data_IF_542023579051
#
_entry.id   IF_542023579051
#
_cell.length_a   1.000
_cell.length_b   1.000
_cell.length_c   1.000
_cell.angle_alpha   90.00
_cell.angle_beta   90.00
_cell.angle_gamma   90.00
#
_symmetry.space_group_name_H-M   'P 1'
#
loop_
_entity.id
_entity.type
_entity.pdbx_description
1 polymer ?
#
# COMPACT_ATOMS: atom_id res chain seq x y z
N UNK A 1 2.23 23.10 -1.23
CA UNK A 1 1.44 23.36 -2.17
C UNK A 1 1.31 24.44 -3.04
N UNK A 2 1.12 25.57 -2.86
CA UNK A 2 0.95 26.93 -3.64
C UNK A 2 2.47 27.43 -4.59
N UNK A 3 3.70 26.56 -4.15
CA UNK A 3 5.13 26.53 -5.03
C UNK A 3 4.87 25.54 -5.96
N UNK A 4 4.31 24.54 -5.79
CA UNK A 4 4.08 23.41 -7.00
C UNK A 4 2.88 23.59 -7.83
N UNK A 5 1.69 24.26 -7.28
CA UNK A 5 0.93 25.18 -8.24
C UNK A 5 1.23 25.93 -9.18
N UNK A 6 2.13 26.75 -8.89
CA UNK A 6 2.62 28.31 -9.54
C UNK A 6 3.80 27.52 -10.28
N UNK A 7 4.26 26.28 -10.19
CA UNK A 7 5.08 25.99 -11.17
C UNK A 7 4.44 25.59 -12.69
N UNK A 8 2.95 24.59 -12.03
CA UNK A 8 2.20 24.04 -12.78
C UNK A 8 1.97 24.98 -14.04
N UNK A 9 1.23 26.35 -13.34
CA UNK A 9 0.86 27.24 -14.03
C UNK A 9 1.70 28.14 -14.84
N UNK A 10 2.68 28.52 -14.21
CA UNK A 10 3.68 28.85 -15.05
C UNK A 10 4.00 27.83 -16.21
N UNK A 11 3.96 26.81 -16.37
CA UNK A 11 4.34 25.59 -17.38
C UNK A 11 3.06 25.62 -18.44
N UNK A 12 1.77 26.19 -18.26
CA UNK A 12 0.77 25.67 -18.64
C UNK A 12 -0.03 24.55 -18.33
N UNK A 13 0.17 24.15 -17.40
CA UNK A 13 -0.52 22.30 -16.75
C UNK A 13 -1.34 22.85 -16.14
N UNK A 14 -2.44 22.16 -15.45
CA UNK A 14 -3.37 22.30 -14.59
C UNK A 14 -2.67 20.52 -13.83
N UNK A 15 -2.21 21.05 -12.57
CA UNK A 15 -2.09 19.83 -11.52
C UNK A 15 -3.29 18.90 -11.33
N UNK A 16 -4.86 19.54 -11.70
CA UNK A 16 -5.62 18.87 -12.04
C UNK A 16 -6.16 17.74 -12.90
N UNK A 17 -4.94 18.08 -14.07
CA UNK A 17 -5.25 16.89 -14.99
C UNK A 17 -5.32 16.07 -14.81
N UNK A 18 -6.36 15.05 -15.41
CA UNK A 18 -6.65 13.34 -15.06
C UNK A 18 -5.94 12.68 -15.93
N UNK A 19 -5.43 13.26 -16.84
CA UNK A 19 -4.02 12.47 -17.42
C UNK A 19 -2.83 12.44 -16.44
N UNK A 20 -2.63 13.18 -15.84
CA UNK A 20 -1.64 13.59 -14.67
C UNK A 20 -1.33 12.79 -13.14
N UNK A 21 -3.16 13.46 -13.20
CA UNK A 21 -3.57 13.08 -11.51
C UNK A 21 -4.89 12.12 -11.16
N UNK A 22 -4.30 10.92 -10.90
CA UNK A 22 -5.06 9.62 -10.70
C UNK A 22 -6.29 9.75 -9.50
N UNK A 23 -6.05 11.01 -8.90
CA UNK A 23 -7.58 11.47 -7.72
C UNK A 23 -7.77 12.94 -8.25
N UNK A 24 -9.23 13.34 -8.14
CA UNK A 24 -9.74 14.63 -8.18
C UNK A 24 -8.92 15.63 -7.56
N UNK A 25 -8.48 15.46 -6.98
CA UNK A 25 -7.44 16.56 -5.92
C UNK A 25 -5.98 16.44 -5.65
N UNK A 26 -5.16 17.13 -6.51
CA UNK A 26 -3.83 16.83 -5.96
C UNK A 26 -3.69 18.11 -4.91
N UNK A 27 -3.33 17.08 -3.54
CA UNK A 27 -2.65 17.24 -2.54
C UNK A 27 -1.43 17.01 -1.92
N UNK A 28 -0.75 18.32 -1.13
CA UNK A 28 0.41 17.90 -0.28
C UNK A 28 0.24 17.67 1.20
N UNK A 29 0.19 16.30 1.47
CA UNK A 29 -0.07 16.46 2.68
C UNK A 29 1.33 16.68 3.89
N UNK A 30 0.79 17.43 5.31
CA UNK A 30 1.94 17.52 6.29
C UNK A 30 2.81 16.66 6.19
N UNK A 31 3.93 16.70 7.05
CA UNK A 31 4.57 15.21 7.55
C UNK A 31 3.82 14.48 8.36
N UNK A 32 3.67 12.80 7.94
CA UNK A 32 3.03 12.11 8.83
C UNK A 32 4.07 10.95 9.36
N UNK A 33 3.30 10.60 10.08
CA UNK A 33 4.09 9.19 10.78
C UNK A 33 3.33 7.87 10.07
N UNK A 34 2.15 8.50 9.14
CA UNK A 34 1.42 6.80 8.35
C UNK A 34 2.38 6.46 7.39
N UNK A 35 2.22 4.78 7.06
CA UNK A 35 2.99 4.61 6.48
C UNK A 35 3.01 4.77 4.73
N UNK A 36 1.73 5.04 4.26
CA UNK A 36 0.99 5.31 2.95
C UNK A 36 1.40 7.13 2.65
N UNK A 37 2.23 7.83 3.83
CA UNK A 37 1.99 9.01 3.46
C UNK A 37 3.77 9.51 4.02
N UNK A 38 4.39 8.54 4.40
CA UNK A 38 5.92 8.79 5.11
C UNK A 38 6.63 9.36 3.92
N UNK A 39 7.01 10.82 4.28
CA UNK A 39 7.65 11.71 3.58
C UNK A 39 9.39 11.38 4.10
N UNK A 40 10.38 11.02 3.33
CA UNK A 40 11.71 11.50 3.57
C UNK A 40 12.26 12.81 3.49
N UNK A 41 11.77 13.91 4.00
CA UNK A 41 12.67 14.86 3.61
C UNK A 41 14.10 15.10 3.84
N UNK A 42 14.98 14.37 4.91
CA UNK A 42 16.14 14.47 5.32
C UNK A 42 16.68 13.71 3.79
N UNK A 43 16.50 12.52 3.60
CA UNK A 43 16.78 11.87 2.92
C UNK A 43 16.83 12.54 1.73
N UNK A 44 15.78 12.86 1.01
CA UNK A 44 15.69 13.98 -0.07
C UNK A 44 16.79 15.22 0.24
N UNK A 45 16.61 15.91 0.83
CA UNK A 45 17.89 16.90 1.09
C UNK A 45 19.41 16.38 0.99
N UNK A 46 19.55 15.19 1.02
CA UNK A 46 21.01 14.59 1.76
C UNK A 46 21.25 14.25 -0.18
N UNK A 47 19.92 13.75 -0.76
CA UNK A 47 20.31 13.00 -2.29
C UNK A 47 20.66 14.16 -2.73
N UNK A 48 20.02 15.82 -2.74
CA UNK A 48 20.13 17.02 -3.60
C UNK A 48 21.53 17.48 -3.24
N UNK A 49 21.98 17.24 -2.08
CA UNK A 49 23.27 17.85 -1.95
C UNK A 49 24.24 16.83 -2.44
N UNK A 50 24.22 15.43 -2.66
CA UNK A 50 25.05 14.44 -3.18
C UNK A 50 24.72 14.35 -4.77
N UNK A 51 23.82 15.28 -5.41
CA UNK A 51 23.47 15.54 -6.61
C UNK A 51 24.12 16.43 -7.17
N UNK A 52 24.08 18.01 -6.38
CA UNK A 52 25.03 19.02 -6.66
C UNK A 52 26.78 18.97 -6.21
N UNK A 53 27.22 18.13 -5.40
CA UNK A 53 28.06 17.86 -5.11
C UNK A 53 28.82 16.70 -6.37
N UNK A 54 28.18 15.98 -6.98
CA UNK A 54 28.18 14.92 -7.97
C UNK A 54 28.43 16.00 -9.50
N UNK A 55 27.80 17.31 -9.71
CA UNK A 55 27.59 18.06 -10.76
C UNK A 55 28.98 18.83 -10.49
N UNK A 56 29.24 19.40 -8.85
CA UNK A 56 30.49 20.28 -9.12
C UNK A 56 31.84 19.69 -9.20
N UNK A 57 31.82 18.32 -8.79
CA UNK A 57 32.93 17.42 -8.28
C UNK A 57 33.26 16.48 -9.81
N UNK A 58 32.33 16.81 -10.58
CA UNK A 58 32.20 15.72 -11.98
C UNK A 58 33.30 15.02 -12.67
N UNK A 59 34.48 16.18 -12.54
CA UNK A 59 35.99 15.77 -13.40
C UNK A 59 37.03 15.14 -12.26
N UNK A 60 36.62 14.80 -10.86
CA UNK A 60 37.30 14.31 -10.06
C UNK A 60 36.50 12.82 -9.75
N UNK A 61 35.27 12.75 -9.67
CA UNK A 61 34.82 11.53 -9.71
C UNK A 61 35.11 10.51 -10.17
N UNK A 62 34.98 9.29 -9.74
CA UNK A 62 35.35 7.86 -10.81
C UNK A 62 34.05 8.03 -11.75
N UNK A 63 34.19 7.75 -13.02
CA UNK A 63 32.81 7.61 -13.69
C UNK A 63 31.97 6.81 -13.38
N UNK A 64 32.39 5.92 -12.94
CA UNK A 64 31.05 4.67 -12.47
C UNK A 64 30.34 5.34 -11.73
N UNK A 65 30.62 6.15 -10.60
CA UNK A 65 30.26 6.25 -9.36
C UNK A 65 29.18 7.95 -10.07
N UNK A 66 29.92 8.54 -10.89
CA UNK A 66 28.64 9.76 -11.51
C UNK A 66 28.00 9.00 -12.54
N UNK A 67 27.98 8.00 -13.30
CA UNK A 67 27.07 7.15 -14.16
C UNK A 67 26.08 6.67 -13.35
N UNK A 68 26.51 5.62 -12.13
CA UNK A 68 25.67 5.61 -11.53
C UNK A 68 24.69 6.60 -10.71
N UNK A 69 25.18 7.63 -10.24
CA UNK A 69 24.16 8.47 -9.92
C UNK A 69 23.14 9.19 -10.82
N UNK A 70 24.18 9.28 -12.00
CA UNK A 70 23.02 9.72 -13.13
C UNK A 70 21.76 8.93 -13.29
N UNK A 71 22.78 7.42 -13.74
CA UNK A 71 21.29 6.37 -14.06
C UNK A 71 20.10 6.29 -12.87
N UNK A 72 20.21 6.82 -11.37
CA UNK A 72 18.99 6.75 -10.58
C UNK A 72 18.31 7.92 -10.53
N UNK A 73 19.33 9.25 -10.74
CA UNK A 73 18.33 10.50 -11.17
C UNK A 73 17.49 10.21 -12.19
N UNK A 74 18.54 9.90 -13.12
CA UNK A 74 17.12 9.47 -14.58
C UNK A 74 16.34 8.61 -14.21
N UNK A 75 16.37 7.36 -13.90
CA UNK A 75 15.48 6.76 -13.25
C UNK A 75 13.80 6.93 -12.51
N UNK A 76 14.46 7.94 -11.47
CA UNK A 76 13.49 8.36 -10.67
C UNK A 76 12.82 9.56 -11.63
N UNK A 77 13.29 10.60 -12.45
CA UNK A 77 12.26 11.37 -13.29
C UNK A 77 11.48 10.44 -14.03
N UNK A 78 12.24 9.58 -15.20
CA UNK A 78 11.25 8.85 -15.77
C UNK A 78 10.11 8.15 -15.24
N UNK A 79 10.53 7.39 -13.84
CA UNK A 79 9.14 6.62 -13.32
C UNK A 79 7.89 8.00 -12.74
N UNK A 80 8.89 9.04 -12.52
CA UNK A 80 7.88 10.63 -11.54
C UNK A 80 7.34 10.65 -12.72
N UNK A 81 7.90 10.80 -14.23
CA UNK A 81 7.19 11.36 -15.65
C UNK A 81 5.82 10.32 -15.93
N UNK A 82 6.03 8.96 -15.65
CA UNK A 82 5.33 8.34 -16.61
C UNK A 82 4.16 7.69 -15.43
N UNK A 83 4.26 8.03 -14.14
CA UNK A 83 3.03 7.51 -13.22
C UNK A 83 2.55 9.07 -12.80
N UNK A 84 1.01 8.86 -12.96
CA UNK A 84 0.35 9.66 -12.45
C UNK A 84 0.62 10.15 -10.99
N UNK A 85 -0.07 11.34 -10.29
CA UNK A 85 0.53 11.25 -9.05
C UNK A 85 -0.86 10.56 -8.75
N UNK A 86 -0.42 9.65 -7.61
CA UNK A 86 -1.56 9.25 -6.45
C UNK A 86 -1.41 9.72 -5.24
N UNK A 87 -2.11 9.61 -3.95
CA UNK A 87 -2.03 9.55 -2.85
C UNK A 87 -0.75 9.09 -2.22
N UNK A 88 -0.37 7.78 -2.35
CA UNK A 88 0.59 6.74 -1.92
C UNK A 88 1.64 6.97 -2.80
N UNK A 89 1.95 8.00 -3.68
CA UNK A 89 3.21 7.46 -4.50
C UNK A 89 4.74 7.73 -3.80
N UNK A 90 4.49 7.61 -2.20
CA UNK A 90 5.96 7.77 -1.77
C UNK A 90 6.09 6.83 -1.78
N UNK A 91 5.66 5.28 -1.89
CA UNK A 91 5.57 4.32 -1.45
C UNK A 91 6.70 3.46 -2.82
N UNK A 92 5.48 4.50 -4.16
CA UNK A 92 6.91 4.24 -5.72
C UNK A 92 8.08 4.86 -5.64
N UNK A 93 8.14 5.80 -4.63
CA UNK A 93 9.58 6.40 -4.51
C UNK A 93 10.70 5.92 -3.81
N UNK A 94 10.18 5.11 -2.69
CA UNK A 94 11.20 4.21 -1.68
C UNK A 94 12.63 3.32 -3.05
N UNK A 95 11.82 2.58 -3.62
CA UNK A 95 13.45 1.85 -4.35
C UNK A 95 14.53 3.05 -4.62
N UNK A 96 13.84 4.40 -5.43
CA UNK A 96 15.39 5.14 -5.35
C UNK A 96 15.89 5.68 -4.34
N UNK A 97 14.86 5.98 -3.13
CA UNK A 97 15.81 6.51 -2.06
C UNK A 97 17.00 5.20 -1.35
N UNK A 98 16.74 4.06 -1.61
CA UNK A 98 17.14 3.03 -0.98
C UNK A 98 18.62 2.72 -2.18
N UNK A 99 18.43 3.33 -3.07
CA UNK A 99 19.39 3.33 -4.66
C UNK A 99 20.27 4.49 -4.38
N UNK A 100 19.85 5.53 -4.23
CA UNK A 100 20.29 6.73 -4.21
C UNK A 100 21.16 6.81 -2.68
N UNK A 101 21.26 6.24 -1.76
CA UNK A 101 21.74 5.81 -0.27
C UNK A 101 23.35 5.68 -0.66
N UNK A 102 23.47 4.61 -1.14
CA UNK A 102 25.02 3.99 -1.48
C UNK A 102 25.82 5.34 -2.26
N UNK A 103 24.99 5.96 -3.25
CA UNK A 103 25.86 7.50 -3.86
C UNK A 103 26.25 8.27 -3.16
N UNK A 104 24.82 9.17 -2.21
CA UNK A 104 24.74 9.59 -1.28
C UNK A 104 26.20 9.92 -0.21
N UNK A 105 26.27 8.65 -0.09
CA UNK A 105 26.79 8.43 1.26
C UNK A 105 28.32 8.37 0.62
N UNK A 106 28.68 7.90 -0.34
CA UNK A 106 29.68 8.07 -1.31
C UNK A 106 30.15 9.33 -1.16
N UNK A 107 29.64 10.46 -2.19
CA UNK A 107 29.83 11.97 -2.04
C UNK A 107 30.06 12.65 -0.90
N UNK A 108 28.92 12.09 0.03
CA UNK A 108 29.52 12.86 1.95
C UNK A 108 30.40 12.56 2.13
N UNK A 109 31.24 11.56 2.11
CA UNK A 109 32.31 10.60 3.02
C UNK A 109 33.48 11.20 2.13
N UNK A 110 33.41 11.96 0.94
CA UNK A 110 34.78 12.36 -0.13
C UNK A 110 34.50 13.57 0.42
N UNK A 111 33.56 14.52 1.23
CA UNK A 111 33.72 15.66 1.62
C UNK A 111 34.03 16.04 2.82
N UNK A 112 34.02 15.08 3.60
CA UNK A 112 33.22 14.76 5.00
C UNK A 112 34.26 14.08 6.12
N UNK A 113 34.64 14.67 7.16
CA UNK A 113 35.65 13.19 8.16
C UNK A 113 34.18 11.89 8.47
N UNK A 114 35.26 11.18 8.73
CA UNK A 114 34.43 10.14 9.09
C UNK A 114 33.46 9.90 10.85
N UNK A 115 33.69 11.07 11.38
CA UNK A 115 33.81 11.87 12.80
C UNK A 115 32.07 11.92 11.80
N UNK A 116 32.17 12.91 11.56
CA UNK A 116 30.65 13.49 10.83
C UNK A 116 29.90 12.37 10.30
N UNK A 117 30.27 11.53 9.60
CA UNK A 117 29.43 10.37 8.84
C UNK A 117 28.88 9.76 9.94
N UNK A 118 29.50 9.43 11.05
CA UNK A 118 29.05 9.02 11.81
C UNK A 118 27.98 9.54 12.56
N UNK A 119 28.26 10.83 13.17
CA UNK A 119 27.28 11.93 13.62
C UNK A 119 26.01 11.89 13.11
N UNK A 120 26.04 12.27 11.34
CA UNK A 120 24.88 11.91 10.48
C UNK A 120 24.17 10.89 10.98
N UNK A 121 24.68 9.76 10.91
CA UNK A 121 24.13 8.18 10.81
C UNK A 121 22.98 8.75 12.08
N UNK A 122 23.67 8.88 13.60
CA UNK A 122 23.13 8.74 14.46
C UNK A 122 21.90 9.65 14.13
N UNK A 123 21.84 10.90 13.94
CA UNK A 123 20.84 12.25 13.64
C UNK A 123 19.54 11.05 12.34
N UNK A 124 20.11 10.69 11.52
CA UNK A 124 19.27 10.01 10.66
C UNK A 124 18.23 8.55 11.52
N UNK A 125 18.75 8.24 11.95
CA UNK A 125 18.74 6.92 13.14
C UNK A 125 17.61 7.49 13.62
N UNK A 126 17.94 8.52 14.81
CA UNK A 126 16.80 9.25 15.53
C UNK A 126 15.34 9.95 15.47
N UNK A 127 16.17 10.27 14.18
CA UNK A 127 14.78 11.24 13.08
C UNK A 127 14.10 9.97 12.63
N UNK A 128 14.63 8.67 12.41
CA UNK A 128 13.06 7.70 11.64
C UNK A 128 12.56 7.00 13.32
N UNK A 129 13.00 7.71 14.21
CA UNK A 129 12.02 7.10 15.34
C UNK A 129 10.61 6.86 15.49
N UNK A 130 10.17 8.51 15.04
CA UNK A 130 8.68 8.34 14.93
C UNK A 130 8.05 7.23 14.13
N UNK A 131 8.80 7.69 13.19
CA UNK A 131 8.26 6.37 12.05
C UNK A 131 8.33 4.92 12.40
N UNK A 132 8.76 4.46 13.42
CA UNK A 132 9.24 3.32 13.96
C UNK A 132 8.31 2.90 15.18
N UNK A 133 7.43 3.96 16.05
CA UNK A 133 7.25 3.87 16.78
C UNK A 133 5.88 4.25 16.75
N UNK A 134 5.54 5.00 16.35
CA UNK A 134 3.98 5.47 16.12
C UNK A 134 3.39 5.43 14.93
N UNK A 135 3.33 4.70 14.07
CA UNK A 135 2.66 4.28 12.95
C UNK A 135 1.25 4.17 13.48
N UNK A 136 0.44 5.02 13.05
CA UNK A 136 -1.18 5.05 13.27
C UNK A 136 -1.71 3.96 13.14
N UNK A 137 -1.66 3.15 12.26
CA UNK A 137 -2.35 1.36 12.24
C UNK A 137 -1.67 0.79 12.88
N UNK A 138 -0.54 1.19 13.46
CA UNK A 138 0.25 -0.25 13.63
C UNK A 138 1.31 0.44 14.77
N UNK A 139 0.57 0.91 16.20
CA UNK A 139 2.05 1.84 17.30
C UNK A 139 2.52 0.65 18.04
N UNK A 140 3.61 1.20 17.99
CA UNK A 140 4.37 0.46 19.27
C UNK A 140 4.09 0.94 20.55
N UNK A 141 4.20 2.42 20.50
CA UNK A 141 3.21 3.32 21.14
C UNK A 141 2.47 3.75 20.81
N UNK A 142 1.21 3.80 21.91
CA UNK A 142 0.34 4.28 21.59
C UNK A 142 -0.06 6.03 21.69
N UNK A 143 -0.69 6.58 20.75
CA UNK A 143 -1.37 8.18 20.87
C UNK A 143 -2.93 8.41 20.37
N UNK A 144 -3.27 9.44 21.40
CA UNK A 144 -5.03 8.85 21.56
C UNK A 144 -5.60 9.57 20.42
N UNK A 145 -4.36 10.98 19.93
CA UNK A 145 -5.03 11.61 18.93
C UNK A 145 -4.63 11.49 17.46
N UNK A 146 -3.82 10.33 17.45
CA UNK A 146 -3.31 9.76 16.16
C UNK A 146 -3.02 8.31 15.58
N UNK A 147 -3.26 7.39 16.59
CA UNK A 147 -3.48 6.11 16.20
C UNK A 147 -4.54 5.87 16.14
N UNK A 148 -5.07 4.82 15.21
CA UNK A 148 -6.04 4.39 14.36
C UNK A 148 -6.84 3.07 15.84
N UNK A 149 -5.45 2.25 16.45
CA UNK A 149 -6.06 1.23 17.19
C UNK A 149 -5.10 1.16 17.95
N UNK A 150 -5.22 0.52 19.30
CA UNK A 150 -4.34 0.34 20.53
C UNK A 150 -3.00 -0.02 20.45
N UNK A 151 -1.87 -0.55 20.95
CA UNK A 151 -0.49 -0.47 20.66
C UNK A 151 -0.69 -2.09 20.17
N UNK A 152 0.41 -2.52 19.37
CA UNK A 152 0.42 -3.92 19.22
C UNK A 152 0.93 -5.07 19.67
N UNK A 153 0.86 -4.74 21.02
CA UNK A 153 1.01 -5.75 22.21
C UNK A 153 -0.13 -5.82 23.31
N UNK A 154 -1.65 -4.89 23.09
CA UNK A 154 -2.57 -5.14 23.26
C UNK A 154 -3.62 -4.88 22.38
N UNK A 155 -3.52 -4.41 21.37
CA UNK A 155 -4.87 -4.65 20.27
C UNK A 155 -4.60 -6.73 20.29
N UNK A 156 -6.08 -6.54 19.53
CA UNK A 156 -6.54 -7.63 18.67
C UNK A 156 -5.84 -8.53 17.53
N UNK A 157 -5.28 -9.42 17.11
CA UNK A 157 -4.81 -8.80 15.61
C UNK A 157 -5.62 -8.96 14.56
N UNK A 158 -6.75 -9.13 14.32
CA UNK A 158 -7.87 -9.39 13.77
C UNK A 158 -8.10 -7.39 13.31
N UNK A 159 -8.14 -6.91 14.63
CA UNK A 159 -8.63 -5.12 14.85
C UNK A 159 -6.88 -4.55 13.98
N UNK A 160 -5.97 -4.80 14.31
CA UNK A 160 -4.65 -4.79 13.47
C UNK A 160 -4.44 -4.97 11.67
N UNK A 161 -5.80 -5.86 11.72
CA UNK A 161 -5.66 -5.90 10.23
C UNK A 161 -6.93 -5.05 9.49
N UNK A 162 -7.59 -4.08 10.24
CA UNK A 162 -8.64 -3.25 9.87
C UNK A 162 -8.16 -2.36 10.31
N UNK A 163 -7.00 -1.56 10.74
CA UNK A 163 -6.69 -0.43 11.10
C UNK A 163 -6.88 0.73 10.39
N UNK A 164 -6.26 0.86 8.81
CA UNK A 164 -6.70 1.36 7.96
C UNK A 164 -8.14 1.06 6.86
N UNK A 165 -9.10 0.38 7.01
CA UNK A 165 -10.08 -0.02 6.69
C UNK A 165 -11.67 -0.60 7.66
N UNK A 166 -11.25 -0.21 8.79
CA UNK A 166 -12.57 -0.33 9.59
C UNK A 166 -13.67 -0.31 9.25
N UNK A 167 -14.19 -0.02 8.25
CA UNK A 167 -15.67 -0.61 7.44
C UNK A 167 -15.68 -2.07 6.75
N UNK A 168 -14.52 -2.15 6.36
CA UNK A 168 -14.48 -3.80 6.13
C UNK A 168 -14.71 -5.04 7.15
N UNK A 169 -14.16 -4.49 8.61
CA UNK A 169 -14.13 -5.67 9.79
C UNK A 169 -15.33 -6.34 10.05
N UNK A 170 -16.73 -5.75 10.16
CA UNK A 170 -17.67 -6.21 9.73
C UNK A 170 -18.36 -7.11 8.93
N UNK A 171 -18.28 -6.64 7.54
CA UNK A 171 -18.70 -7.94 6.18
C UNK A 171 -17.59 -8.73 6.65
N UNK A 172 -16.50 -8.72 6.26
CA UNK A 172 -15.86 -9.57 6.31
C UNK A 172 -15.47 -10.99 7.16
N UNK A 173 -15.47 -10.67 8.86
CA UNK A 173 -15.70 -11.31 9.68
C UNK A 173 -16.75 -12.14 9.34
N UNK A 174 -18.00 -11.90 9.52
CA UNK A 174 -19.39 -12.12 9.41
C UNK A 174 -19.30 -13.22 8.23
N UNK A 175 -18.50 -13.07 7.05
CA UNK A 175 -18.44 -13.88 5.66
C UNK A 175 -17.76 -14.98 5.74
N UNK A 176 -16.29 -15.00 6.62
CA UNK A 176 -16.07 -15.76 7.79
C UNK A 176 -16.18 -16.48 8.01
N UNK A 177 -16.97 -16.50 9.00
CA UNK A 177 -17.56 -16.73 10.08
C UNK A 177 -18.72 -18.26 9.37
N UNK A 178 -19.61 -17.38 8.09
CA UNK A 178 -20.59 -18.57 8.02
C UNK A 178 -19.76 -19.32 6.62
N UNK A 179 -18.95 -18.95 6.05
CA UNK A 179 -18.41 -19.86 5.22
C UNK A 179 -17.49 -21.24 6.15
N UNK A 180 -16.46 -20.87 7.18
CA UNK A 180 -16.08 -21.82 8.29
C UNK A 180 -17.16 -22.52 8.98
N UNK A 181 -18.70 -22.17 8.89
CA UNK A 181 -19.67 -22.73 9.75
C UNK A 181 -20.25 -23.93 8.71
N UNK A 182 -20.04 -23.27 7.30
CA UNK A 182 -20.72 -24.48 6.07
C UNK A 182 -19.61 -25.36 5.72
N UNK A 183 -18.35 -24.93 6.28
CA UNK A 183 -16.88 -26.16 5.44
C UNK A 183 -17.06 -26.47 4.54
N UNK A 184 -17.20 -24.91 3.82
CA UNK A 184 -17.26 -24.76 2.24
C UNK A 184 -15.08 -24.75 2.01
N UNK A 185 -15.15 -25.95 1.33
CA UNK A 185 -13.55 -26.32 0.99
C UNK A 185 -13.21 -25.15 -0.39
N UNK A 186 -13.87 -24.72 -1.46
CA UNK A 186 -13.84 -23.23 -2.34
C UNK A 186 -13.85 -22.91 -2.45
N UNK A 187 -13.26 -21.53 -2.19
CA UNK A 187 -14.25 -19.97 -2.41
C UNK A 187 -13.77 -19.16 -3.45
N UNK A 188 -14.47 -18.54 -3.95
CA UNK A 188 -14.58 -17.77 -5.14
C UNK A 188 -14.29 -16.05 -5.17
N UNK A 189 -13.60 -15.69 -5.00
CA UNK A 189 -13.70 -13.88 -5.15
C UNK A 189 -13.75 -13.50 -6.38
N UNK A 190 -14.52 -12.58 -6.05
CA UNK A 190 -15.02 -11.19 -7.07
C UNK A 190 -15.17 -9.79 -6.35
N UNK A 191 -13.89 -9.59 -6.15
CA UNK A 191 -13.62 -8.22 -5.75
C UNK A 191 -13.21 -7.07 -6.39
N UNK A 192 -13.57 -6.14 -6.65
CA UNK A 192 -12.94 -4.87 -7.18
C UNK A 192 -12.06 -3.72 -6.92
N UNK A 193 -11.35 -3.28 -7.28
CA UNK A 193 -10.49 -2.12 -6.87
C UNK A 193 -9.37 -2.71 -5.93
N UNK A 194 -8.90 -1.78 -4.89
CA UNK A 194 -8.42 -2.11 -3.90
C UNK A 194 -8.99 -2.39 -2.85
N UNK A 195 -9.44 -3.44 -2.89
CA UNK A 195 -10.18 -3.67 -1.46
C UNK A 195 -9.24 -5.38 -0.91
N UNK A 196 -9.26 -4.92 0.42
CA UNK A 196 -8.64 -5.78 1.50
C UNK A 196 -8.77 -7.13 1.59
N UNK A 197 -8.05 -7.77 0.47
CA UNK A 197 -8.45 -9.58 0.52
C UNK A 197 -7.51 -10.31 1.72
N UNK A 198 -6.38 -9.85 1.62
CA UNK A 198 -5.55 -10.07 3.19
C UNK A 198 -6.20 -10.64 4.43
N UNK A 199 -7.22 -9.93 4.58
CA UNK A 199 -7.79 -10.43 5.90
C UNK A 199 -8.96 -11.10 5.83
N UNK A 200 -9.48 -11.25 4.94
CA UNK A 200 -10.36 -12.58 4.30
C UNK A 200 -9.46 -14.06 4.60
N UNK A 201 -8.25 -14.07 3.63
CA UNK A 201 -7.50 -14.86 3.91
C UNK A 201 -7.47 -15.30 5.08
N UNK A 202 -6.46 -14.39 5.85
CA UNK A 202 -6.13 -14.90 7.70
C UNK A 202 -7.88 -15.20 8.09
N UNK A 203 -8.17 -14.59 8.09
CA UNK A 203 -9.90 -14.59 8.79
C UNK A 203 -10.23 -16.22 8.15
N UNK A 204 -10.18 -16.68 7.59
CA UNK A 204 -10.37 -17.95 6.66
C UNK A 204 -8.78 -19.17 6.93
N UNK A 205 -8.21 -18.43 7.71
CA UNK A 205 -7.41 -19.73 8.29
C UNK A 205 -5.93 -20.43 7.57
N UNK A 206 -5.97 -19.21 6.26
CA UNK A 206 -4.51 -19.08 5.65
C UNK A 206 -3.06 -18.95 6.48
N UNK A 207 -2.43 -19.82 6.19
CA UNK A 207 -2.02 -20.46 4.88
C UNK A 207 -2.00 -21.95 5.32
N UNK A 208 -2.71 -22.46 6.04
CA UNK A 208 -2.75 -23.97 6.41
C UNK A 208 -4.09 -24.50 7.01
N UNK A 209 -5.17 -23.78 7.10
CA UNK A 209 -6.37 -24.21 7.14
C UNK A 209 -7.52 -23.63 6.29
N UNK A 210 -7.06 -23.23 5.67
CA UNK A 210 -7.77 -22.23 4.73
C UNK A 210 -8.84 -23.08 3.62
N UNK A 211 -9.63 -22.49 3.13
CA UNK A 211 -10.28 -23.75 1.83
C UNK A 211 -9.09 -23.09 0.72
N UNK A 212 -9.58 -23.39 -0.26
CA UNK A 212 -8.95 -23.07 -1.30
C UNK A 212 -9.68 -21.93 -2.11
N UNK A 213 -9.17 -20.66 -2.22
CA UNK A 213 -9.44 -19.31 -2.28
C UNK A 213 -8.91 -19.25 -3.59
N UNK A 214 -9.36 -18.73 -4.35
CA UNK A 214 -9.64 -18.49 -6.02
C UNK A 214 -9.72 -16.88 -6.57
N UNK A 215 -9.45 -16.28 -6.94
CA UNK A 215 -10.08 -15.25 -8.01
C UNK A 215 -10.86 -15.41 -9.18
N UNK A 216 -12.13 -15.09 -9.17
CA UNK A 216 -13.12 -15.38 -10.21
C UNK A 216 -12.99 -13.93 -10.95
N UNK A 217 -12.20 -14.23 -12.20
CA UNK A 217 -12.22 -12.87 -12.91
C UNK A 217 -12.78 -13.42 -14.31
N UNK A 218 -14.05 -12.77 -14.85
CA UNK A 218 -15.25 -13.09 -15.55
C UNK A 218 -14.75 -13.57 -16.99
N UNK A 219 -13.55 -12.79 -17.39
CA UNK A 219 -12.80 -13.45 -18.85
C UNK A 219 -11.37 -13.98 -18.13
N UNK A 220 -10.99 -15.22 -17.16
CA UNK A 220 -10.04 -15.69 -16.88
C UNK A 220 -9.92 -16.89 -17.80
N UNK A 221 -9.01 -17.67 -18.27
CA UNK A 221 -9.16 -18.53 -19.03
C UNK A 221 -9.57 -19.92 -18.70
N UNK A 222 -10.43 -20.55 -19.80
CA UNK A 222 -11.44 -21.61 -18.95
C UNK A 222 -11.01 -22.67 -18.85
N UNK A 223 -9.65 -22.61 -19.20
CA UNK A 223 -8.72 -24.37 -19.53
C UNK A 223 -7.94 -23.73 -17.83
N UNK A 224 -8.00 -22.98 -17.28
CA UNK A 224 -7.28 -23.47 -16.25
C UNK A 224 -8.42 -23.23 -14.12
N UNK A 225 -9.41 -23.29 -14.93
CA UNK A 225 -10.36 -23.57 -13.60
C UNK A 225 -11.30 -25.13 -13.76
N UNK A 226 -10.82 -25.78 -14.42
CA UNK A 226 -11.47 -26.93 -14.55
C UNK A 226 -12.17 -27.83 -13.81
N UNK A 227 -11.01 -27.78 -12.91
CA UNK A 227 -11.60 -28.35 -11.06
C UNK A 227 -11.97 -27.92 -10.26
N UNK A 228 -12.12 -26.43 -9.76
CA UNK A 228 -12.46 -24.98 -9.50
C UNK A 228 -14.14 -25.04 -9.53
N UNK A 229 -14.71 -25.86 -8.37
CA UNK A 229 -16.45 -25.34 -8.48
C UNK A 229 -16.44 -25.09 -6.84
N UNK A 230 -16.48 -23.33 -6.66
CA UNK A 230 -16.64 -22.93 -5.19
C UNK A 230 -18.18 -22.99 -4.70
N UNK A 231 -17.95 -23.43 -3.71
CA UNK A 231 -19.25 -23.62 -2.98
C UNK A 231 -19.59 -22.68 -2.24
N UNK A 232 -18.75 -21.48 -2.02
CA UNK A 232 -18.81 -19.95 -1.73
C UNK A 232 -18.15 -18.93 -2.36
N UNK A 233 -19.05 -17.59 -2.73
CA UNK A 233 -18.73 -17.20 -3.67
C UNK A 233 -18.62 -15.65 -2.75
N UNK A 234 -17.57 -15.05 -3.06
CA UNK A 234 -17.70 -13.53 -2.21
C UNK A 234 -17.58 -12.28 -2.99
N UNK A 235 -18.42 -11.37 -3.02
CA UNK A 235 -18.64 -10.33 -4.18
C UNK A 235 -18.60 -9.02 -3.68
N UNK A 236 -18.01 -8.09 -4.23
CA UNK A 236 -17.92 -6.35 -4.17
C UNK A 236 -17.36 -5.67 -5.29
N UNK A 237 -18.39 -5.47 -5.89
CA UNK A 237 -19.92 -4.87 -5.33
C UNK A 237 -20.81 -5.95 -5.70
N UNK A 238 -21.82 -5.96 -4.68
CA UNK A 238 -23.00 -6.75 -4.82
C UNK A 238 -23.73 -6.43 -6.14
N UNK A 239 -24.01 -6.67 -7.00
CA UNK A 239 -25.43 -7.40 -7.80
C UNK A 239 -26.60 -6.31 -7.30
N UNK A 240 -27.13 -5.80 -7.77
CA UNK A 240 -28.50 -5.29 -7.25
C UNK A 240 -29.36 -5.96 -7.32
N UNK A 241 -29.76 -6.83 -8.25
CA UNK A 241 -30.97 -7.63 -8.40
C UNK A 241 -30.27 -8.90 -8.74
N UNK A 242 -29.28 -9.38 -8.47
CA UNK A 242 -28.79 -10.69 -8.33
C UNK A 242 -29.04 -11.59 -7.00
N UNK A 243 -30.01 -12.36 -6.81
CA UNK A 243 -30.45 -13.16 -5.54
C UNK A 243 -29.47 -14.42 -5.96
N UNK A 244 -28.94 -14.80 -6.75
CA UNK A 244 -28.03 -15.64 -7.10
C UNK A 244 -26.77 -15.50 -8.38
N UNK A 245 -25.67 -15.66 -7.98
CA UNK A 245 -24.38 -15.74 -8.67
C UNK A 245 -23.77 -17.30 -9.00
N UNK A 246 -23.78 -17.47 -10.20
CA UNK A 246 -23.11 -18.69 -10.78
C UNK A 246 -23.80 -19.79 -10.08
N UNK A 247 -25.29 -19.67 -9.87
CA UNK A 247 -25.98 -20.93 -9.55
C UNK A 247 -25.87 -20.79 -7.85
N UNK A 248 -25.43 -20.29 -7.14
CA UNK A 248 -25.29 -20.29 -5.93
C UNK A 248 -26.37 -18.76 -5.38
N UNK A 249 -27.23 -18.95 -3.96
CA UNK A 249 -27.96 -18.39 -3.75
C UNK A 249 -26.94 -17.26 -2.90
N UNK A 250 -27.57 -16.05 -2.94
CA UNK A 250 -27.12 -14.77 -1.87
C UNK A 250 -27.70 -15.10 -0.48
N UNK A 251 -26.66 -15.58 0.31
CA UNK A 251 -27.12 -15.60 2.16
C UNK A 251 -26.74 -14.46 2.82
N UNK A 252 -26.17 -13.69 2.52
CA UNK A 252 -25.38 -12.57 3.00
C UNK A 252 -25.03 -11.35 2.16
N UNK A 253 -25.89 -9.82 2.69
CA UNK A 253 -25.51 -8.47 2.11
C UNK A 253 -25.32 -7.87 3.21
N UNK A 254 -24.34 -7.28 2.99
CA UNK A 254 -23.30 -5.61 3.75
C UNK A 254 -24.04 -4.70 3.02
N UNK A 255 -24.82 -3.87 2.50
CA UNK A 255 -25.04 -2.46 2.57
C UNK A 255 -24.10 -1.76 2.52
N UNK A 256 -23.70 -1.66 3.30
CA UNK A 256 -23.13 -0.14 3.92
C UNK A 256 -21.53 0.01 2.73
N UNK A 257 -20.95 -1.56 2.83
CA UNK A 257 -19.88 -1.69 1.54
C UNK A 257 -20.42 -2.98 0.65
N UNK A 258 -21.29 -2.95 0.27
CA UNK A 258 -21.66 -3.31 -0.87
C UNK A 258 -21.18 -4.97 -0.94
N UNK A 259 -20.60 -5.69 0.11
CA UNK A 259 -20.47 -7.22 0.06
C UNK A 259 -21.71 -7.65 0.23
N UNK A 260 -21.49 -8.90 -0.34
CA UNK A 260 -22.37 -10.16 -1.12
C UNK A 260 -21.80 -11.71 -0.75
N UNK A 261 -21.93 -12.32 0.39
CA UNK A 261 -21.48 -13.94 0.08
C UNK A 261 -23.05 -14.62 -0.36
N UNK A 262 -22.64 -15.75 -1.50
CA UNK A 262 -23.24 -16.49 -2.13
C UNK A 262 -22.59 -17.74 -1.77
N UNK A 263 -23.76 -19.13 -1.33
CA UNK A 263 -23.40 -19.99 -0.52
C UNK A 263 -24.38 -21.61 -1.14
N UNK A 264 -23.68 -22.69 -1.12
CA UNK A 264 -24.21 -23.82 -1.66
C UNK A 264 -25.14 -23.92 -0.77
N UNK A 265 -26.66 -24.09 -1.04
CA UNK A 265 -27.32 -24.84 0.31
C UNK A 265 -27.00 -26.14 0.81
N UNK A 266 -26.54 -26.70 -0.08
CA UNK A 266 -25.76 -28.46 0.46
C UNK A 266 -25.05 -28.49 1.24
N UNK A 267 -24.37 -26.98 1.29
CA UNK A 267 -22.90 -26.53 2.80
C UNK A 267 -23.61 -26.21 3.82
N UNK A 268 -24.64 -25.72 3.59
CA UNK A 268 -25.52 -25.31 5.22
C UNK A 268 -25.82 -26.64 6.13
N UNK A 269 -25.30 -26.70 7.15
CA UNK A 269 -25.73 -27.97 8.04
C UNK A 269 -26.85 -27.33 8.79
N UNK A 270 -28.16 -27.73 8.69
CA UNK A 270 -29.09 -27.54 9.50
C UNK A 270 -28.75 -27.29 11.03
N UNK A 271 -29.38 -26.28 11.88
CA UNK A 271 -29.08 -25.73 13.03
C UNK A 271 -29.41 -27.07 14.10
#
# INVERSE_FOLDING_TARGET
YLVVVKIHELMGVDVMNPATTHSRRYKVFPPSTHEDLTSNPLHALLILIALILSIWRRKRLPKEIFVYGLVVATSFVLVSSLVQWQLYNTRLHQPFFVMATPWAVFMLYNVRSQRFMNVLALVLLAASWPWLVHIPSRPIIYQREESYVDDVFHEARVDLYYANGGHLKIPQTEIAARIRESQCSQVGLVLTGNEAEYPLWALLGAPRDAPRIEWMIANSNPDAEADFQPCAIILQPCAEDQGMFDGLPRVYEHKPTDYCLYLDPATQVDP
#
